data_IF_708683826415
#
_entry.id   IF_708683826415
#
_cell.length_a   1.000
_cell.length_b   1.000
_cell.length_c   1.000
_cell.angle_alpha   90.00
_cell.angle_beta   90.00
_cell.angle_gamma   90.00
#
_symmetry.space_group_name_H-M   'P 1'
#
loop_
_entity.id
_entity.type
_entity.pdbx_description
1 polymer ?
#
# COMPACT_ATOMS: atom_id res chain seq x y z
N UNK A 1 8.97 -15.64 29.75
CA UNK A 1 9.00 -14.37 28.79
C UNK A 1 9.48 -13.88 27.78
N UNK A 2 8.73 -14.30 26.74
CA UNK A 2 9.35 -14.02 25.22
C UNK A 2 8.46 -12.45 25.03
N UNK A 3 9.34 -11.47 25.02
CA UNK A 3 8.70 -10.63 24.42
C UNK A 3 9.34 -10.30 22.95
N UNK A 4 8.14 -11.43 21.95
CA UNK A 4 8.19 -11.30 21.22
C UNK A 4 7.79 -9.82 20.37
N UNK A 5 8.83 -9.27 20.06
CA UNK A 5 9.03 -7.86 19.55
C UNK A 5 8.79 -8.41 17.95
N UNK A 6 7.52 -8.60 17.72
CA UNK A 6 6.65 -8.26 16.31
C UNK A 6 7.64 -7.08 15.86
N UNK A 7 8.38 -7.10 15.20
CA UNK A 7 9.05 -5.94 14.34
C UNK A 7 8.08 -5.18 13.73
N UNK A 8 7.51 -4.24 14.16
CA UNK A 8 6.31 -3.76 13.29
C UNK A 8 6.78 -2.35 12.71
N UNK A 9 7.24 -3.06 11.55
CA UNK A 9 7.53 -2.17 10.55
C UNK A 9 6.36 -0.95 10.49
N UNK A 10 6.84 0.16 11.05
CA UNK A 10 6.11 1.45 10.94
C UNK A 10 5.98 2.51 9.25
N UNK A 11 4.73 1.88 8.79
CA UNK A 11 4.90 2.25 7.05
C UNK A 11 4.36 3.38 7.43
N UNK A 12 4.94 4.67 7.15
CA UNK A 12 4.34 5.80 7.10
C UNK A 12 3.38 5.96 5.39
N UNK A 13 2.37 7.58 5.37
CA UNK A 13 1.79 7.37 4.58
C UNK A 13 2.74 7.55 3.13
N UNK A 14 3.30 8.12 3.35
CA UNK A 14 4.96 8.50 1.94
C UNK A 14 5.04 7.06 1.54
N UNK A 15 5.82 5.77 2.66
CA UNK A 15 6.02 4.91 2.16
C UNK A 15 4.72 4.11 1.33
N UNK A 16 3.56 4.39 1.83
CA UNK A 16 2.75 3.55 1.20
C UNK A 16 2.30 4.07 0.16
N UNK A 17 2.23 5.35 -0.40
CA UNK A 17 2.05 6.23 -1.39
C UNK A 17 3.26 5.75 -2.41
N UNK A 18 4.54 5.37 -2.29
CA UNK A 18 5.41 4.60 -2.77
C UNK A 18 5.08 2.83 -3.22
N UNK A 19 5.00 2.17 -2.41
CA UNK A 19 4.92 0.99 -2.68
C UNK A 19 3.45 0.69 -2.58
N UNK A 20 2.62 1.08 -3.25
CA UNK A 20 0.81 1.05 -3.54
C UNK A 20 1.56 0.61 -5.09
N UNK A 21 1.43 2.05 -6.17
CA UNK A 21 1.23 1.32 -7.01
C UNK A 21 2.15 0.07 -7.98
N UNK A 22 3.20 -0.20 -7.17
CA UNK A 22 3.80 -1.15 -7.71
C UNK A 22 3.77 -2.53 -7.10
N UNK A 23 2.75 -2.59 -6.27
CA UNK A 23 2.51 -3.83 -5.52
C UNK A 23 0.93 -3.83 -5.96
N UNK A 24 0.33 -2.80 -6.82
CA UNK A 24 -0.99 -2.96 -7.26
C UNK A 24 -0.75 -3.85 -8.72
N UNK A 25 0.53 -2.95 -9.45
CA UNK A 25 0.87 -4.28 -10.85
C UNK A 25 0.82 -5.49 -10.60
N UNK A 26 1.15 -5.95 -9.33
CA UNK A 26 1.92 -7.10 -9.02
C UNK A 26 0.54 -7.49 -8.36
N UNK A 27 -0.81 -7.54 -7.53
CA UNK A 27 -1.95 -7.69 -8.06
C UNK A 27 -1.94 -9.32 -8.01
N UNK A 28 -2.08 -9.68 -9.25
CA UNK A 28 -2.41 -11.20 -9.99
C UNK A 28 -1.41 -12.09 -9.60
N UNK A 29 0.03 -11.91 -8.93
CA UNK A 29 0.78 -11.89 -8.37
C UNK A 29 1.32 -12.75 -6.67
N UNK A 30 0.05 -11.61 -5.92
CA UNK A 30 0.05 -11.61 -4.48
C UNK A 30 -0.78 -12.89 -3.95
N UNK A 31 -0.70 -13.27 -2.80
CA UNK A 31 -0.94 -14.39 -2.15
C UNK A 31 -2.19 -13.71 -1.51
N UNK A 32 -3.64 -14.32 -1.06
CA UNK A 32 -4.78 -14.12 -0.40
C UNK A 32 -4.84 -12.68 0.93
N UNK A 33 -3.22 -12.91 2.07
CA UNK A 33 -3.00 -12.24 2.80
C UNK A 33 -2.19 -10.76 2.13
N UNK A 34 -1.55 -10.81 1.53
CA UNK A 34 -0.97 -9.66 0.81
C UNK A 34 -1.62 -9.03 0.09
N UNK A 35 -3.00 -9.08 -1.22
CA UNK A 35 -3.76 -8.90 -1.30
C UNK A 35 -4.59 -8.27 -0.55
N UNK A 36 -5.09 -9.05 0.92
CA UNK A 36 -5.82 -7.94 1.99
C UNK A 36 -5.05 -6.97 2.56
N UNK A 37 -3.99 -7.04 2.92
CA UNK A 37 -2.97 -6.11 2.83
C UNK A 37 -3.29 -4.24 1.83
N UNK A 38 -2.89 -4.50 0.61
CA UNK A 38 -3.15 -4.18 -0.46
C UNK A 38 -4.17 -3.72 -0.31
N UNK A 39 -5.41 -4.11 -0.23
CA UNK A 39 -6.87 -3.72 0.15
C UNK A 39 -6.77 -2.75 1.20
N UNK A 40 -6.19 -2.54 2.23
CA UNK A 40 -6.33 -2.11 3.68
C UNK A 40 -5.46 -0.66 3.09
N UNK A 41 -4.32 -1.24 2.14
CA UNK A 41 -3.32 0.47 1.89
C UNK A 41 -4.05 1.02 0.93
N UNK A 42 -4.86 0.89 0.16
CA UNK A 42 -6.29 1.20 -0.73
C UNK A 42 -7.07 2.41 0.01
N UNK A 43 -7.52 1.39 1.04
CA UNK A 43 -8.45 2.00 1.53
C UNK A 43 -7.77 3.50 2.45
N UNK A 44 -6.75 3.15 3.44
CA UNK A 44 -5.51 4.18 3.92
C UNK A 44 -5.62 5.64 2.84
N UNK A 45 -5.03 5.24 1.68
CA UNK A 45 -5.07 6.24 0.77
C UNK A 45 -5.89 7.14 0.00
N UNK A 46 -7.30 6.30 -0.10
CA UNK A 46 -8.56 6.45 -0.12
C UNK A 46 -9.21 7.68 1.23
N UNK A 47 -8.83 7.14 1.80
CA UNK A 47 -9.10 8.39 3.70
C UNK A 47 -8.32 9.64 3.27
N UNK A 48 -6.70 9.42 2.69
CA UNK A 48 -6.31 10.54 2.92
C UNK A 48 -6.09 11.04 1.52
N UNK A 49 -5.69 11.06 0.63
CA UNK A 49 -5.88 11.60 -0.70
C UNK A 49 -6.96 12.02 -1.36
N UNK A 50 -7.14 13.05 -2.05
CA UNK A 50 -8.33 13.49 -2.72
C UNK A 50 -8.03 12.47 -4.08
N UNK A 51 -9.09 12.24 -4.76
CA UNK A 51 -9.14 11.73 -6.10
C UNK A 51 -7.81 11.78 -7.50
N UNK A 52 -7.99 13.31 -7.53
CA UNK A 52 -7.11 13.83 -8.45
C UNK A 52 -5.83 12.96 -7.81
N UNK A 53 -5.07 13.33 -6.19
CA UNK A 53 -3.60 12.52 -6.39
C UNK A 53 -3.90 11.16 -6.07
N UNK A 54 -4.85 10.52 -5.93
CA UNK A 54 -4.74 8.96 -6.60
C UNK A 54 -4.68 8.95 -8.22
N UNK A 55 -5.02 9.36 -8.73
CA UNK A 55 -5.57 9.07 -10.21
C UNK A 55 -3.82 9.57 -10.45
N UNK A 56 -3.22 10.77 -9.66
CA UNK A 56 -1.61 10.86 -10.28
C UNK A 56 -0.78 10.42 -9.56
N UNK A 57 -1.22 9.02 -8.47
CA UNK A 57 -0.31 7.85 -7.81
C UNK A 57 -0.35 6.96 -9.05
N UNK A 58 -1.72 6.42 -9.45
CA UNK A 58 -1.61 5.33 -10.53
C UNK A 58 -1.23 5.72 -11.75
N UNK A 59 -1.01 6.88 -12.33
CA UNK A 59 -0.55 7.03 -13.40
C UNK A 59 1.17 6.92 -13.51
N UNK A 60 1.84 7.49 -12.19
CA UNK A 60 3.24 7.28 -12.33
C UNK A 60 4.00 6.45 -12.75
N UNK A 61 3.41 5.16 -12.68
CA UNK A 61 4.53 3.97 -12.74
C UNK A 61 3.75 3.28 -14.65
N UNK A 62 2.94 4.25 -15.14
CA UNK A 62 2.95 3.73 -16.68
C UNK A 62 4.13 4.83 -17.65
N UNK A 63 4.75 5.56 -16.98
CA UNK A 63 5.89 6.64 -17.92
C UNK A 63 6.99 5.97 -17.88
#
# INVERSE_FOLDING_TARGET
MMDDKDPSIKLTLTDIRVIFPRLKTLEDQLSEPERDILSKMENLLYKHLSIDELEQLMRKDLS
#
